data_IF_089223506792
#
_entry.id   IF_089223506792
#
_cell.length_a   1.000
_cell.length_b   1.000
_cell.length_c   1.000
_cell.angle_alpha   90.00
_cell.angle_beta   90.00
_cell.angle_gamma   90.00
#
_symmetry.space_group_name_H-M   'P 1'
#
loop_
_entity.id
_entity.type
_entity.pdbx_description
1 polymer ?
#
# COMPACT_ATOMS: atom_id res chain seq x y z
N UNK A 1 0.63 22.58 12.94
CA UNK A 1 2.02 21.27 12.25
C UNK A 1 2.45 22.00 11.64
N UNK A 2 4.24 21.84 10.86
CA UNK A 2 4.59 22.12 10.10
C UNK A 2 3.83 21.80 8.55
N UNK A 3 3.94 22.90 7.42
CA UNK A 3 3.73 22.14 6.38
C UNK A 3 4.56 21.06 5.69
N UNK A 4 3.64 20.35 4.74
CA UNK A 4 4.96 18.91 3.93
C UNK A 4 5.87 19.82 2.89
N UNK A 5 6.91 19.70 3.04
CA UNK A 5 8.09 20.33 2.33
C UNK A 5 8.62 19.92 1.48
N UNK A 6 9.08 20.22 0.34
CA UNK A 6 9.90 19.46 -0.30
C UNK A 6 11.33 18.68 0.05
N UNK A 7 11.62 17.45 0.24
CA UNK A 7 12.85 16.68 1.06
C UNK A 7 13.83 17.94 -0.02
N UNK A 8 15.16 17.81 1.07
CA UNK A 8 16.74 18.17 -0.12
C UNK A 8 16.63 17.20 -0.19
N UNK A 9 17.58 17.33 -1.37
CA UNK A 9 18.30 16.04 -2.31
C UNK A 9 19.25 16.10 -1.67
N UNK A 10 20.21 14.64 -0.95
CA UNK A 10 21.85 14.67 -0.47
C UNK A 10 22.78 14.80 -1.52
N UNK A 11 23.71 15.10 -1.79
CA UNK A 11 24.45 14.98 -2.56
C UNK A 11 24.84 13.48 -2.91
N UNK A 12 25.36 13.21 -1.51
CA UNK A 12 25.56 11.51 -2.03
C UNK A 12 25.22 10.75 -2.46
N UNK A 13 23.03 11.40 -2.71
CA UNK A 13 22.34 10.45 -3.87
C UNK A 13 22.82 10.91 -4.93
N UNK A 14 23.23 11.45 -5.54
CA UNK A 14 23.23 11.96 -6.42
C UNK A 14 24.59 11.75 -7.44
N UNK A 15 25.45 11.67 -6.11
CA UNK A 15 26.87 11.33 -6.12
C UNK A 15 26.64 9.54 -6.76
N UNK A 16 26.02 8.74 -5.66
CA UNK A 16 25.50 7.53 -5.65
C UNK A 16 24.75 6.98 -7.76
N UNK A 17 23.97 7.80 -8.16
CA UNK A 17 23.56 8.01 -9.19
C UNK A 17 24.25 8.19 -10.20
N UNK A 18 25.47 8.83 -10.16
CA UNK A 18 26.63 9.04 -11.46
C UNK A 18 27.89 8.06 -10.99
N UNK A 19 28.13 7.66 -10.00
CA UNK A 19 28.84 6.32 -9.74
C UNK A 19 28.68 5.13 -10.65
N UNK A 20 27.17 4.67 -10.77
CA UNK A 20 27.30 3.32 -11.36
C UNK A 20 26.16 3.65 -12.73
N UNK A 21 26.78 2.00 -13.46
CA UNK A 21 26.25 2.63 -15.13
C UNK A 21 24.61 1.53 -14.77
N UNK A 22 24.97 0.09 -14.31
CA UNK A 22 23.31 -0.39 -14.01
C UNK A 22 22.96 0.02 -12.74
N UNK A 23 21.32 -0.05 -12.59
CA UNK A 23 20.44 -0.42 -11.32
C UNK A 23 19.64 -1.20 -11.23
N UNK A 24 19.84 -2.03 -10.44
CA UNK A 24 18.57 -2.98 -9.63
C UNK A 24 17.85 -2.02 -9.02
N UNK A 25 16.10 -2.29 -9.49
CA UNK A 25 15.67 -1.50 -8.44
C UNK A 25 14.88 -2.33 -8.08
N UNK A 26 14.37 -2.58 -6.73
CA UNK A 26 13.53 -3.41 -6.00
C UNK A 26 13.00 -2.18 -5.10
N UNK A 27 11.82 -3.13 -4.87
CA UNK A 27 10.70 -2.80 -3.34
C UNK A 27 10.28 -3.94 -2.84
N UNK A 28 9.10 -3.09 -1.63
CA UNK A 28 9.11 -4.42 -0.46
C UNK A 28 8.27 -5.94 -1.63
N UNK A 29 8.73 -6.72 -0.73
CA UNK A 29 7.59 -7.99 -0.80
C UNK A 29 6.01 -7.87 -0.76
N UNK A 30 5.06 -8.33 -2.12
CA UNK A 30 3.85 -7.86 -1.81
C UNK A 30 3.49 -6.62 -2.35
N UNK A 31 4.06 -6.18 -3.34
CA UNK A 31 4.30 -4.33 -3.50
C UNK A 31 2.83 -4.17 -3.56
N UNK A 32 2.89 -2.79 -3.85
CA UNK A 32 1.77 -1.92 -3.68
C UNK A 32 1.80 -0.68 -5.35
N UNK A 33 0.79 0.03 -5.31
CA UNK A 33 0.98 0.95 -6.58
C UNK A 33 2.08 1.86 -6.27
N UNK A 34 2.72 2.34 -4.86
CA UNK A 34 3.23 3.15 -4.69
C UNK A 34 4.72 2.44 -5.07
N UNK A 35 5.02 1.43 -4.31
CA UNK A 35 6.37 0.49 -4.78
C UNK A 35 6.44 0.33 -6.33
N UNK A 36 5.58 0.10 -6.79
CA UNK A 36 5.52 -0.47 -8.62
C UNK A 36 5.19 1.23 -9.02
N UNK A 37 5.13 1.75 -8.54
CA UNK A 37 4.78 3.38 -9.24
C UNK A 37 6.50 4.06 -9.33
N UNK A 38 6.76 3.94 -8.08
CA UNK A 38 8.41 4.25 -7.95
C UNK A 38 9.46 3.53 -8.31
N UNK A 39 9.31 2.29 -8.61
CA UNK A 39 10.39 1.40 -9.48
C UNK A 39 10.08 1.69 -10.69
N UNK A 40 8.99 1.26 -11.37
CA UNK A 40 9.07 2.01 -12.68
C UNK A 40 9.34 3.60 -12.89
N UNK A 41 9.00 4.78 -12.38
CA UNK A 41 9.71 5.97 -12.31
C UNK A 41 11.08 6.12 -12.31
N UNK A 42 11.71 5.56 -11.53
CA UNK A 42 12.95 5.75 -11.08
C UNK A 42 13.84 5.20 -12.46
N UNK A 43 13.24 3.71 -12.88
CA UNK A 43 13.19 3.35 -14.16
C UNK A 43 13.89 3.99 -15.69
N UNK A 44 12.77 4.55 -15.35
CA UNK A 44 12.50 5.36 -16.51
C UNK A 44 13.86 6.43 -16.55
N UNK A 45 13.34 7.25 -15.52
CA UNK A 45 14.55 8.42 -15.26
C UNK A 45 15.97 7.96 -15.25
N UNK A 46 16.30 7.31 -14.86
CA UNK A 46 17.55 6.64 -14.90
C UNK A 46 18.06 6.06 -16.58
N UNK A 47 17.57 5.49 -17.02
CA UNK A 47 17.28 5.64 -18.70
C UNK A 47 17.14 6.58 -19.50
N UNK A 48 16.79 7.37 -19.28
CA UNK A 48 16.76 8.62 -19.72
C UNK A 48 18.47 9.41 -19.44
N UNK A 49 18.86 9.39 -18.23
CA UNK A 49 20.26 9.77 -18.24
C UNK A 49 20.96 8.50 -18.44
N UNK A 50 21.26 7.46 -19.52
CA UNK A 50 21.65 6.69 -20.85
C UNK A 50 21.95 5.44 -19.12
N UNK A 51 21.59 5.81 -18.36
CA UNK A 51 21.46 4.21 -17.57
C UNK A 51 20.98 2.54 -17.65
N UNK A 52 21.88 1.79 -17.40
CA UNK A 52 20.74 0.49 -17.67
C UNK A 52 20.47 0.41 -16.24
N UNK A 53 18.83 -0.37 -16.74
CA UNK A 53 18.23 -0.62 -15.39
C UNK A 53 17.69 -2.11 -15.32
N UNK A 54 17.64 -2.51 -14.13
CA UNK A 54 16.36 -4.22 -14.20
C UNK A 54 15.34 -3.77 -12.93
N UNK A 55 14.41 -4.16 -13.46
CA UNK A 55 13.47 -4.26 -12.32
C UNK A 55 13.00 -5.09 -11.43
N UNK A 56 13.03 -5.21 -9.99
CA UNK A 56 13.21 -6.66 -9.16
C UNK A 56 12.04 -6.27 -8.74
N UNK A 57 11.09 -7.74 -8.66
CA UNK A 57 10.13 -7.55 -7.27
C UNK A 57 10.03 -9.08 -7.04
N UNK A 58 9.88 -9.21 -5.64
CA UNK A 58 9.72 -10.97 -5.13
C UNK A 58 8.13 -11.39 -5.25
N UNK A 59 7.34 -10.21 -5.75
CA UNK A 59 6.01 -10.40 -5.85
C UNK A 59 5.17 -10.94 -4.17
N UNK A 60 3.70 -11.35 -4.66
CA UNK A 60 2.95 -11.57 -5.95
C UNK A 60 2.54 -10.41 -5.86
N UNK A 61 2.09 -9.91 -7.12
CA UNK A 61 1.83 -9.04 -7.31
C UNK A 61 -0.12 -9.11 -7.39
N UNK A 62 -0.77 -9.02 -6.31
CA UNK A 62 -2.31 -9.73 -5.68
C UNK A 62 -2.93 -8.50 -6.17
N UNK A 63 -2.99 -7.51 -5.94
CA UNK A 63 -3.51 -6.22 -5.99
C UNK A 63 -3.65 -6.38 -7.39
N UNK A 64 -5.10 -5.91 -8.18
CA UNK A 64 -5.61 -5.84 -9.04
C UNK A 64 -5.26 -4.46 -10.48
N UNK A 65 -4.89 -3.86 -9.59
CA UNK A 65 -3.88 -2.15 -10.06
C UNK A 65 -2.43 -2.27 -10.65
N UNK A 66 -1.92 -3.10 -10.09
CA UNK A 66 -0.90 -3.25 -10.61
C UNK A 66 -0.61 -4.69 -11.43
N UNK A 67 -1.22 -5.99 -11.76
CA UNK A 67 -0.97 -7.05 -11.79
C UNK A 67 -0.35 -6.82 -13.43
N UNK A 68 -0.75 -5.95 -14.43
CA UNK A 68 -0.83 -5.57 -16.06
C UNK A 68 0.64 -5.12 -15.49
N UNK A 69 1.89 -4.64 -14.47
CA UNK A 69 3.03 -4.37 -14.39
C UNK A 69 3.91 -5.80 -14.14
N UNK A 70 3.47 -6.61 -13.81
CA UNK A 70 4.18 -8.04 -13.49
C UNK A 70 5.10 -8.05 -14.14
N UNK A 71 5.21 -8.55 -15.75
CA UNK A 71 5.97 -8.70 -16.72
C UNK A 71 6.80 -7.95 -16.68
N UNK A 72 7.14 -6.91 -15.87
CA UNK A 72 8.33 -5.67 -16.38
C UNK A 72 9.27 -5.74 -15.24
N UNK A 73 8.59 -6.82 -14.48
CA UNK A 73 9.83 -7.30 -13.46
C UNK A 73 10.20 -8.47 -13.53
N UNK A 74 11.60 -8.96 -12.60
CA UNK A 74 12.44 -10.20 -12.50
C UNK A 74 12.14 -10.73 -11.21
N UNK A 75 11.97 -11.82 -10.86
CA UNK A 75 12.11 -12.15 -9.18
C UNK A 75 13.81 -12.21 -9.05
N UNK A 76 15.20 -12.57 -10.12
CA UNK A 76 16.17 -12.50 -10.27
C UNK A 76 17.04 -11.43 -10.52
N UNK A 77 17.85 -11.84 -9.84
CA UNK A 77 19.48 -10.58 -10.27
C UNK A 77 19.72 -11.39 -11.46
N UNK A 78 20.00 -10.67 -12.62
CA UNK A 78 20.30 -11.25 -13.69
C UNK A 78 22.10 -11.68 -13.25
N UNK A 79 22.84 -12.87 -13.79
CA UNK A 79 24.04 -13.71 -13.27
C UNK A 79 25.07 -12.61 -13.97
N UNK A 80 24.86 -12.25 -15.17
CA UNK A 80 25.66 -11.63 -15.69
C UNK A 80 26.55 -10.57 -15.00
N UNK A 81 25.63 -9.72 -13.88
CA UNK A 81 25.37 -8.66 -13.13
C UNK A 81 26.55 -9.01 -12.10
N UNK A 82 26.42 -9.52 -11.52
CA UNK A 82 27.10 -10.95 -10.15
C UNK A 82 28.54 -10.73 -10.74
N UNK A 83 29.06 -10.57 -12.01
CA UNK A 83 30.15 -10.86 -12.43
C UNK A 83 30.69 -10.08 -12.81
N UNK A 84 30.08 -8.41 -12.57
CA UNK A 84 30.58 -6.86 -12.79
C UNK A 84 29.84 -6.02 -11.55
N UNK A 85 30.10 -6.42 -9.94
CA UNK A 85 29.20 -5.77 -9.48
C UNK A 85 30.05 -4.27 -9.14
N UNK A 86 31.04 -4.16 -9.53
CA UNK A 86 31.63 -2.56 -9.40
C UNK A 86 31.05 -1.73 -10.33
N UNK A 87 30.05 -1.86 -11.62
CA UNK A 87 29.37 -1.44 -11.84
C UNK A 87 27.99 -1.07 -11.84
N UNK A 88 27.76 -1.95 -11.02
CA UNK A 88 25.92 -2.02 -10.13
C UNK A 88 26.08 -1.47 -9.17
N UNK A 89 24.63 -0.67 -8.72
CA UNK A 89 24.10 0.05 -7.82
C UNK A 89 22.71 -0.56 -7.16
N UNK A 90 22.33 -0.74 -6.08
CA UNK A 90 20.91 -0.78 -5.95
C UNK A 90 20.35 0.18 -5.50
N UNK A 91 18.79 0.43 -6.01
CA UNK A 91 18.12 1.49 -5.31
C UNK A 91 16.73 0.27 -4.96
N UNK A 92 16.60 1.05 -3.17
CA UNK A 92 15.50 0.01 -2.40
C UNK A 92 14.42 1.08 -2.39
N UNK A 93 13.27 1.00 -2.66
CA UNK A 93 12.00 2.18 -2.96
C UNK A 93 11.07 1.41 -2.30
N UNK A 94 10.10 2.44 -1.29
CA UNK A 94 9.29 2.34 -0.78
C UNK A 94 9.15 1.08 0.30
N UNK A 95 10.82 1.02 1.15
CA UNK A 95 10.68 0.20 2.30
C UNK A 95 12.17 0.95 2.70
N UNK A 96 11.90 0.82 4.30
CA UNK A 96 12.69 0.94 5.34
C UNK A 96 14.40 0.29 4.66
N UNK A 97 14.82 -1.09 4.32
CA UNK A 97 15.57 -1.72 3.71
C UNK A 97 15.75 -2.64 3.17
N UNK A 98 16.67 -3.69 2.68
CA UNK A 98 16.75 -4.81 1.79
C UNK A 98 16.46 -6.04 2.17
N UNK A 99 15.70 -5.86 3.73
CA UNK A 99 15.78 -7.11 4.41
C UNK A 99 13.92 -6.95 3.83
N UNK A 100 13.44 -5.89 3.25
CA UNK A 100 11.57 -5.89 2.96
C UNK A 100 11.65 -6.25 1.54
N UNK A 101 12.34 -6.70 1.13
CA UNK A 101 12.64 -7.17 -0.39
C UNK A 101 12.22 -8.57 -0.68
N UNK A 102 12.09 -9.41 0.33
CA UNK A 102 11.88 -10.87 0.67
C UNK A 102 12.85 -11.59 -0.25
N UNK A 103 12.72 -12.34 -1.08
CA UNK A 103 14.08 -13.67 -1.62
C UNK A 103 14.98 -12.84 -2.10
N UNK A 104 14.36 -11.57 -3.04
CA UNK A 104 15.33 -11.07 -2.87
C UNK A 104 16.58 -10.08 -2.30
N UNK A 105 16.34 -10.36 -0.64
CA UNK A 105 17.27 -9.64 -0.42
C UNK A 105 18.76 -10.20 -0.43
N UNK A 106 18.95 -11.46 -0.28
CA UNK A 106 20.62 -12.69 -0.43
C UNK A 106 20.80 -11.92 -1.66
N UNK A 107 20.18 -11.83 -2.77
CA UNK A 107 20.26 -11.42 -3.90
C UNK A 107 20.84 -10.12 -4.28
N UNK A 108 21.00 -9.36 -3.30
CA UNK A 108 20.46 -7.47 -3.44
C UNK A 108 22.26 -7.19 -2.29
N UNK A 109 22.20 -8.50 -1.64
CA UNK A 109 23.34 -8.26 -0.29
C UNK A 109 24.88 -7.78 -0.75
N UNK A 110 25.14 -8.02 -1.99
CA UNK A 110 26.66 -7.86 -2.36
C UNK A 110 26.61 -6.28 -3.19
N UNK A 111 25.45 -6.04 -3.59
CA UNK A 111 25.57 -4.72 -4.41
C UNK A 111 25.50 -3.25 -3.54
N UNK A 112 26.49 -2.02 -3.51
CA UNK A 112 26.20 -0.92 -3.08
C UNK A 112 24.43 -0.96 -3.24
N UNK A 113 24.11 -0.31 -1.66
CA UNK A 113 22.50 0.02 -2.06
C UNK A 113 22.22 1.63 -1.07
N UNK A 114 21.15 2.31 -1.65
CA UNK A 114 20.58 3.39 -1.34
C UNK A 114 19.03 2.78 -1.24
N UNK A 115 18.44 3.71 0.02
CA UNK A 115 16.78 3.68 0.09
C UNK A 115 16.11 4.51 -0.13
N UNK A 116 15.57 5.00 -1.14
CA UNK A 116 14.27 6.14 -1.53
C UNK A 116 13.09 5.84 -0.29
N UNK A 117 12.38 6.58 0.53
CA UNK A 117 10.84 5.81 1.49
C UNK A 117 10.58 6.60 2.30
N UNK A 118 9.32 6.70 2.30
CA UNK A 118 8.48 7.66 2.96
C UNK A 118 8.02 6.94 4.52
N UNK A 119 8.70 5.87 4.68
CA UNK A 119 8.12 5.08 6.05
C UNK A 119 8.96 5.42 6.93
N UNK A 120 8.42 5.38 8.25
CA UNK A 120 9.02 6.88 9.86
C UNK A 120 9.72 5.58 10.32
N UNK A 121 9.57 3.80 9.48
CA UNK A 121 10.30 2.70 10.59
C UNK A 121 12.09 2.98 10.14
N UNK A 122 12.75 2.44 11.22
CA UNK A 122 14.47 2.09 11.38
C UNK A 122 15.02 1.92 9.56
N UNK A 123 14.80 3.22 8.93
CA UNK A 123 15.93 2.89 7.37
C UNK A 123 17.45 2.40 8.22
N UNK A 124 17.64 1.39 7.60
CA UNK A 124 19.19 1.22 7.21
C UNK A 124 19.83 2.74 6.85
N UNK A 125 20.58 3.08 7.58
CA UNK A 125 20.96 4.96 6.99
C UNK A 125 21.93 4.28 6.27
N UNK A 126 22.21 3.69 5.10
CA UNK A 126 23.14 3.89 3.76
C UNK A 126 23.68 5.29 3.59
N UNK A 127 24.59 5.69 3.57
CA UNK A 127 25.49 6.52 2.79
C UNK A 127 24.54 7.01 1.04
N UNK A 128 23.65 8.03 1.72
CA UNK A 128 23.07 8.44 -0.02
C UNK A 128 21.66 8.06 0.32
N UNK A 129 21.49 7.58 1.38
CA UNK A 129 19.94 7.08 0.80
C UNK A 129 18.83 8.71 1.73
N UNK A 130 17.19 8.57 1.02
CA UNK A 130 16.62 9.45 1.43
C UNK A 130 15.29 9.01 1.67
N UNK A 131 15.05 8.88 2.87
CA UNK A 131 14.18 8.72 3.71
C UNK A 131 13.20 10.16 4.51
N UNK A 132 12.19 10.25 4.28
CA UNK A 132 11.11 11.43 4.33
C UNK A 132 9.97 10.62 4.59
N UNK A 133 9.53 10.77 6.33
CA UNK A 133 8.35 10.24 6.92
C UNK A 133 7.27 11.27 6.65
N UNK A 134 7.34 12.25 6.43
CA UNK A 134 6.48 13.64 6.25
C UNK A 134 5.86 13.75 4.78
N UNK A 135 6.72 12.80 3.89
CA UNK A 135 5.99 12.24 2.36
C UNK A 135 4.89 12.19 2.08
N UNK A 136 4.36 11.74 1.16
CA UNK A 136 2.59 11.41 0.95
C UNK A 136 2.61 9.85 0.54
N UNK A 137 4.16 10.23 0.01
CA UNK A 137 3.93 8.54 -1.27
C UNK A 137 6.02 8.47 -1.19
N UNK A 138 6.16 7.27 -1.76
CA UNK A 138 7.54 7.51 -2.53
C UNK A 138 7.67 7.95 -4.02
N UNK A 139 7.18 7.94 -4.21
CA UNK A 139 6.48 8.78 -5.59
C UNK A 139 6.81 10.15 -5.68
N UNK A 140 6.32 10.40 -4.76
CA UNK A 140 6.58 11.98 -4.25
C UNK A 140 7.90 12.39 -4.06
N UNK A 141 8.68 11.62 -3.51
CA UNK A 141 9.96 12.14 -3.20
C UNK A 141 10.83 11.79 -4.46
N UNK A 142 10.32 10.66 -5.65
CA UNK A 142 11.32 10.45 -6.39
C UNK A 142 10.62 11.30 -7.79
N UNK A 143 9.61 12.30 -7.68
CA UNK A 143 9.34 13.67 -8.07
C UNK A 143 10.20 14.38 -8.29
N UNK A 144 10.41 14.73 -6.95
CA UNK A 144 11.66 15.90 -5.99
C UNK A 144 12.66 15.54 -6.91
N UNK A 145 13.24 14.30 -6.61
CA UNK A 145 14.85 14.04 -7.13
C UNK A 145 14.90 14.57 -8.52
N UNK A 146 13.87 13.91 -9.30
CA UNK A 146 13.58 14.01 -11.36
C UNK A 146 13.89 15.14 -11.33
N UNK A 147 12.87 16.43 -10.67
CA UNK A 147 12.64 17.75 -10.58
C UNK A 147 13.52 18.34 -10.30
N UNK A 148 14.25 18.18 -9.14
CA UNK A 148 15.83 18.33 -8.67
C UNK A 148 16.79 18.62 -10.37
N UNK A 149 17.10 17.49 -10.53
CA UNK A 149 18.19 16.85 -11.40
C UNK A 149 17.83 17.39 -12.83
N UNK A 150 16.76 17.50 -13.56
CA UNK A 150 16.78 17.07 -14.99
C UNK A 150 15.27 18.64 -15.08
N UNK A 151 14.56 19.42 -14.09
CA UNK A 151 13.69 20.33 -14.11
C UNK A 151 12.66 19.63 -14.48
N UNK A 152 12.15 18.97 -14.84
CA UNK A 152 10.78 18.56 -15.18
C UNK A 152 10.92 17.25 -15.53
N UNK A 153 9.93 16.65 -15.22
CA UNK A 153 9.51 14.53 -15.61
C UNK A 153 9.07 14.75 -16.95
N UNK A 154 8.83 13.40 -17.64
CA UNK A 154 8.36 13.04 -18.87
C UNK A 154 7.26 12.45 -18.50
N UNK A 155 6.67 12.36 -19.88
CA UNK A 155 5.29 11.30 -20.03
C UNK A 155 4.84 10.69 -18.73
N UNK A 156 5.86 9.69 -19.98
CA UNK A 156 5.99 8.42 -18.77
C UNK A 156 6.20 8.07 -17.36
N UNK A 157 7.28 9.05 -17.03
CA UNK A 157 7.69 9.11 -15.68
C UNK A 157 6.27 9.83 -14.78
N UNK A 158 5.61 10.83 -14.93
CA UNK A 158 4.28 11.34 -14.64
C UNK A 158 3.15 10.70 -13.94
N UNK A 159 2.94 9.91 -15.48
CA UNK A 159 1.70 8.50 -14.84
C UNK A 159 2.37 7.61 -14.52
N UNK A 160 3.67 7.09 -13.85
CA UNK A 160 3.99 6.60 -12.68
C UNK A 160 4.09 7.11 -12.07
N UNK A 161 4.21 8.47 -11.65
CA UNK A 161 4.72 9.13 -10.06
C UNK A 161 2.80 9.18 -9.48
N UNK A 162 2.00 9.96 -10.55
CA UNK A 162 0.73 9.88 -10.51
C UNK A 162 0.04 8.80 -9.77
N UNK A 163 0.12 7.80 -10.73
CA UNK A 163 -0.09 6.29 -10.16
C UNK A 163 -0.46 5.78 -8.55
N UNK A 164 1.41 6.35 -8.22
CA UNK A 164 1.38 6.01 -7.08
C UNK A 164 1.23 6.40 -5.48
N UNK A 165 1.65 8.47 -6.29
CA UNK A 165 0.61 9.15 -5.07
C UNK A 165 -0.66 8.85 -5.00
N UNK A 166 -1.54 8.45 -5.82
CA UNK A 166 -3.00 7.94 -5.86
C UNK A 166 -3.43 6.63 -4.90
N UNK A 167 -2.75 6.36 -5.22
CA UNK A 167 -2.77 4.44 -4.40
C UNK A 167 -2.24 5.12 -2.85
N UNK A 168 -1.19 5.29 -2.94
CA UNK A 168 -0.80 5.66 -1.05
C UNK A 168 -1.61 7.16 -0.35
N UNK A 169 -2.10 7.59 -0.83
CA UNK A 169 -3.15 9.05 -0.66
C UNK A 169 -4.80 8.60 -0.66
N UNK A 170 -4.62 7.45 -1.06
CA UNK A 170 -6.37 6.87 -1.42
C UNK A 170 -6.85 8.06 -2.33
N UNK A 171 -6.34 8.37 -3.03
CA UNK A 171 -6.96 9.67 -4.26
C UNK A 171 -7.10 10.61 -3.77
N UNK A 172 -5.76 11.37 -2.98
CA UNK A 172 -5.61 12.31 -1.93
C UNK A 172 -6.65 12.54 -0.52
N UNK A 173 -7.75 11.25 -0.86
CA UNK A 173 -8.50 11.31 0.71
C UNK A 173 -7.67 11.44 1.64
N UNK A 174 -6.78 10.60 2.25
CA UNK A 174 -5.77 10.97 3.23
C UNK A 174 -4.70 12.05 3.32
N UNK A 175 -4.95 12.97 2.52
CA UNK A 175 -4.49 14.36 2.64
C UNK A 175 -4.76 15.45 3.60
N UNK A 176 -4.18 15.98 4.06
CA UNK A 176 -5.03 17.15 5.00
C UNK A 176 -4.25 18.33 4.97
N UNK A 177 -5.01 19.55 5.79
CA UNK A 177 -4.28 20.76 5.19
C UNK A 177 -2.95 21.41 5.40
N UNK A 178 -1.87 20.78 5.81
CA UNK A 178 -0.61 20.72 5.12
C UNK A 178 -0.47 20.52 4.32
N UNK A 179 -1.12 19.57 2.76
CA UNK A 179 -0.98 19.05 1.95
C UNK A 179 -1.05 19.74 0.40
N UNK A 180 -1.23 21.18 1.20
CA UNK A 180 -0.68 22.45 -0.63
C UNK A 180 0.23 22.08 -0.96
N UNK A 181 1.93 21.62 -0.90
CA UNK A 181 2.87 21.28 -2.11
C UNK A 181 2.59 20.24 -2.46
N UNK A 182 2.08 19.20 -1.94
CA UNK A 182 1.36 17.88 -2.43
C UNK A 182 0.40 17.98 -3.98
N UNK A 183 -0.43 19.18 -3.13
CA UNK A 183 -0.89 19.13 -5.02
C UNK A 183 -0.52 20.17 -6.13
N UNK A 184 0.88 21.04 -5.27
CA UNK A 184 1.37 21.80 -6.52
C UNK A 184 2.21 20.36 -7.36
N UNK A 185 2.92 19.90 -6.67
CA UNK A 185 3.76 18.47 -7.35
C UNK A 185 2.57 17.89 -8.31
N UNK A 186 1.42 17.59 -7.99
CA UNK A 186 -0.14 16.76 -8.46
C UNK A 186 -0.35 17.18 -9.83
N UNK A 187 -0.01 19.11 -9.95
CA UNK A 187 -0.19 19.87 -11.16
C UNK A 187 0.58 19.85 -12.10
N UNK A 188 2.01 19.79 -11.79
CA UNK A 188 2.56 19.54 -12.61
C UNK A 188 3.10 17.80 -13.46
N UNK A 189 3.02 16.99 -12.45
CA UNK A 189 2.38 15.61 -12.93
C UNK A 189 0.95 15.65 -14.33
N UNK A 190 -0.28 16.19 -13.64
CA UNK A 190 -0.64 16.26 -14.81
C UNK A 190 -0.65 17.35 -15.90
N UNK A 191 0.22 18.48 -15.71
CA UNK A 191 0.25 19.27 -16.81
C UNK A 191 1.64 18.36 -17.71
N UNK A 192 2.37 17.44 -17.56
CA UNK A 192 3.49 16.32 -18.26
C UNK A 192 2.71 15.27 -18.60
N UNK A 193 1.43 15.33 -18.09
CA UNK A 193 0.52 14.32 -19.32
C UNK A 193 -0.22 13.44 -18.18
N UNK A 194 0.19 13.16 -16.79
CA UNK A 194 -0.67 12.43 -16.13
C UNK A 194 -1.88 12.58 -16.19
N UNK A 195 -2.93 11.13 -16.52
CA UNK A 195 -4.23 11.52 -16.51
C UNK A 195 -5.26 10.90 -15.30
N UNK A 196 -5.65 11.78 -14.54
CA UNK A 196 -6.40 11.18 -13.12
C UNK A 196 -7.19 10.80 -13.90
N UNK A 197 -8.23 11.26 -15.03
CA UNK A 197 -9.26 9.76 -14.72
C UNK A 197 -8.91 8.69 -15.09
N UNK A 198 -8.24 8.46 -15.97
CA UNK A 198 -7.83 7.10 -16.19
C UNK A 198 -6.85 6.29 -15.37
N UNK A 199 -6.17 7.46 -14.38
CA UNK A 199 -5.62 6.24 -12.71
C UNK A 199 -6.52 5.98 -12.02
N UNK A 200 -7.62 6.86 -11.57
CA UNK A 200 -8.98 6.69 -11.23
C UNK A 200 -9.46 5.37 -11.37
N UNK A 201 -10.12 5.30 -12.95
CA UNK A 201 -10.47 4.17 -13.56
C UNK A 201 -9.45 2.92 -13.07
N UNK A 202 -8.28 3.04 -12.96
CA UNK A 202 -7.30 1.82 -13.15
C UNK A 202 -7.53 1.25 -11.86
N UNK A 203 -7.21 2.84 -10.57
CA UNK A 203 -7.38 2.07 -9.17
C UNK A 203 -8.72 1.39 -8.76
N UNK A 204 -9.86 2.01 -9.53
CA UNK A 204 -11.51 1.43 -8.94
C UNK A 204 -12.19 0.51 -9.95
N UNK A 205 -11.51 0.47 -10.98
CA UNK A 205 -11.92 -0.59 -12.40
C UNK A 205 -11.67 -2.08 -12.24
N UNK A 206 -12.01 -2.84 -13.11
CA UNK A 206 -11.68 -4.17 -13.43
C UNK A 206 -12.31 -4.81 -12.31
N UNK A 207 -13.07 -4.26 -11.26
CA UNK A 207 -13.75 -5.44 -10.53
C UNK A 207 -14.92 -6.40 -11.32
N UNK A 208 -15.07 -7.81 -10.71
CA UNK A 208 -15.70 -8.54 -10.84
C UNK A 208 -17.01 -8.30 -10.57
N UNK A 209 -18.33 -8.67 -11.76
CA UNK A 209 -19.47 -8.75 -10.85
C UNK A 209 -20.06 -9.34 -9.66
N UNK A 210 -19.05 -10.48 -9.60
CA UNK A 210 -19.34 -11.34 -8.59
C UNK A 210 -18.54 -10.46 -7.20
N UNK A 211 -17.76 -9.75 -7.16
CA UNK A 211 -17.05 -8.84 -6.17
C UNK A 211 -18.04 -7.81 -5.86
N UNK A 212 -19.11 -7.20 -6.96
CA UNK A 212 -21.01 -6.45 -6.45
C UNK A 212 -21.38 -7.11 -5.80
N UNK A 213 -21.51 -8.13 -6.60
CA UNK A 213 -22.74 -9.27 -5.42
C UNK A 213 -21.94 -9.68 -4.12
N UNK A 214 -20.94 -9.66 -4.19
CA UNK A 214 -20.66 -10.17 -2.52
C UNK A 214 -20.94 -9.13 -1.67
N UNK A 215 -20.27 -8.06 -2.27
CA UNK A 215 -20.36 -6.28 -1.32
C UNK A 215 -21.69 -6.35 -0.99
N UNK A 216 -22.92 -6.62 -1.89
CA UNK A 216 -24.29 -6.13 -1.49
C UNK A 216 -24.84 -6.99 -0.64
N UNK A 217 -24.99 -7.94 -0.90
CA UNK A 217 -24.99 -9.25 0.17
C UNK A 217 -24.61 -9.12 2.10
N UNK A 218 -22.89 -8.60 1.81
CA UNK A 218 -22.79 -8.25 3.04
C UNK A 218 -23.05 -7.04 3.54
N UNK A 219 -23.44 -5.90 3.02
CA UNK A 219 -24.26 -4.75 3.29
C UNK A 219 -25.80 -5.18 3.66
N UNK A 220 -26.07 -5.92 2.78
CA UNK A 220 -27.90 -5.91 2.98
C UNK A 220 -27.90 -6.99 4.03
N UNK A 221 -26.71 -7.62 4.96
CA UNK A 221 -26.90 -8.26 6.15
C UNK A 221 -26.20 -6.99 7.39
N UNK A 222 -25.66 -6.11 6.95
CA UNK A 222 -25.51 -5.53 8.27
C UNK A 222 -26.21 -4.84 9.18
N UNK A 223 -25.84 -4.95 10.89
CA UNK A 223 -26.56 -5.10 12.06
C UNK A 223 -26.09 -3.89 12.90
N UNK A 224 -26.72 -2.72 13.03
CA UNK A 224 -26.41 -2.14 13.94
C UNK A 224 -26.30 -2.52 16.03
N UNK A 225 -25.14 -2.24 16.41
CA UNK A 225 -25.39 -2.00 17.78
C UNK A 225 -24.50 -0.75 18.72
N UNK A 226 -24.82 -0.64 19.48
CA UNK A 226 -24.58 0.05 20.84
C UNK A 226 -25.16 1.33 19.75
N UNK A 227 -26.24 1.74 20.01
CA UNK A 227 -27.28 2.99 18.93
C UNK A 227 -26.30 2.81 17.76
N UNK A 228 -25.41 2.20 16.55
CA UNK A 228 -25.27 2.37 15.58
C UNK A 228 -23.51 2.26 15.42
N UNK A 229 -22.92 2.53 16.85
CA UNK A 229 -21.39 2.79 16.86
C UNK A 229 -20.67 1.91 16.48
N UNK A 230 -21.46 0.41 16.34
CA UNK A 230 -20.95 -0.71 15.57
C UNK A 230 -21.25 -1.32 15.20
N UNK A 231 -21.05 -2.11 13.87
CA UNK A 231 -22.17 -2.11 12.33
C UNK A 231 -21.35 -4.22 12.64
N UNK A 232 -21.54 -4.96 12.68
CA UNK A 232 -21.71 -6.01 12.71
C UNK A 232 -22.17 -6.81 10.79
N UNK A 233 -21.82 -7.36 10.13
CA UNK A 233 -21.61 -7.99 8.92
C UNK A 233 -21.26 -9.34 9.07
N UNK A 234 -21.77 -10.26 7.71
CA UNK A 234 -20.83 -11.15 7.63
C UNK A 234 -20.81 -11.69 6.20
N UNK A 235 -19.97 -12.68 5.98
CA UNK A 235 -20.22 -13.83 4.68
C UNK A 235 -20.18 -14.96 5.12
N UNK A 236 -21.59 -15.85 4.08
CA UNK A 236 -21.67 -17.35 4.93
C UNK A 236 -20.85 -18.22 4.22
N UNK A 237 -20.48 -19.49 3.86
CA UNK A 237 -20.32 -20.18 3.12
C UNK A 237 -20.43 -20.43 1.67
N UNK A 238 -22.07 -20.39 1.87
CA UNK A 238 -22.62 -20.28 0.61
C UNK A 238 -22.45 -19.22 -0.29
N UNK A 239 -21.75 -18.28 0.00
CA UNK A 239 -21.50 -16.67 -0.69
C UNK A 239 -20.22 -17.40 -0.85
N UNK A 240 -19.36 -18.11 -0.51
CA UNK A 240 -17.87 -18.11 -0.65
C UNK A 240 -18.07 -19.74 -2.02
N UNK A 241 -18.69 -20.33 -2.03
CA UNK A 241 -19.45 -21.45 -2.58
C UNK A 241 -19.73 -21.08 -4.42
N UNK A 242 -20.73 -20.00 -4.19
CA UNK A 242 -21.42 -19.55 -5.39
C UNK A 242 -20.69 -18.16 -6.04
N UNK A 243 -19.70 -17.26 -5.24
CA UNK A 243 -18.94 -16.04 -5.75
C UNK A 243 -17.63 -16.32 -6.05
N UNK A 244 -17.06 -17.29 -4.91
CA UNK A 244 -15.45 -17.37 -4.57
C UNK A 244 -14.83 -16.55 -3.97
N UNK A 245 -13.90 -16.69 -3.22
CA UNK A 245 -12.82 -16.14 -2.11
C UNK A 245 -11.80 -14.88 -2.92
N UNK A 246 -11.26 -15.00 -4.07
CA UNK A 246 -11.02 -14.22 -4.84
C UNK A 246 -11.74 -13.31 -5.21
N UNK A 247 -12.79 -12.89 -5.19
CA UNK A 247 -14.11 -12.17 -5.53
C UNK A 247 -14.14 -10.91 -4.32
N UNK A 248 -13.47 -10.91 -2.97
CA UNK A 248 -13.79 -10.43 -1.63
C UNK A 248 -13.13 -8.74 -2.37
N UNK A 249 -13.71 -7.98 -1.72
CA UNK A 249 -12.80 -6.47 -2.14
C UNK A 249 -13.14 -6.23 -0.47
N UNK A 250 -12.55 -6.46 0.57
CA UNK A 250 -12.84 -5.96 1.60
C UNK A 250 -12.74 -4.64 2.32
N UNK A 251 -11.43 -4.31 1.51
CA UNK A 251 -11.67 -2.68 2.10
C UNK A 251 -12.82 -1.40 0.99
N UNK A 252 -13.35 -2.14 0.00
CA UNK A 252 -14.67 -1.66 -0.35
C UNK A 252 -15.62 -1.51 0.71
N UNK A 253 -16.07 -2.90 1.53
CA UNK A 253 -16.71 -2.89 2.03
C UNK A 253 -16.57 -2.44 3.68
N UNK A 254 -15.44 -2.16 3.82
CA UNK A 254 -15.60 -1.34 4.98
C UNK A 254 -15.10 -0.04 5.03
N UNK A 255 -14.65 0.29 3.59
CA UNK A 255 -15.24 2.13 3.19
C UNK A 255 -16.55 2.46 3.41
N UNK A 256 -17.28 1.44 2.81
CA UNK A 256 -18.75 1.71 2.36
C UNK A 256 -19.35 1.72 4.18
N UNK A 257 -19.04 0.95 4.77
CA UNK A 257 -19.63 1.01 6.22
C UNK A 257 -19.29 2.01 7.15
N UNK A 258 -17.90 2.53 7.15
CA UNK A 258 -17.11 3.73 7.64
C UNK A 258 -18.03 5.16 7.58
N UNK A 259 -18.49 4.97 6.21
CA UNK A 259 -18.98 6.44 5.78
C UNK A 259 -20.12 6.87 6.37
N UNK A 260 -21.23 5.54 7.21
CA UNK A 260 -22.27 5.55 7.97
C UNK A 260 -21.80 6.61 9.21
N UNK A 261 -23.09 7.60 9.36
CA UNK A 261 -22.70 8.55 10.22
C UNK A 261 -23.05 7.80 11.39
N UNK A 262 -21.86 8.55 12.62
CA UNK A 262 -21.93 7.72 13.97
C UNK A 262 -20.91 6.16 14.08
N UNK A 263 -20.94 5.60 13.04
CA UNK A 263 -20.22 4.46 13.21
C UNK A 263 -18.78 4.27 13.76
N UNK A 264 -17.99 3.86 14.73
CA UNK A 264 -16.98 4.14 15.56
C UNK A 264 -16.47 2.76 14.93
N UNK A 265 -16.90 1.50 14.83
CA UNK A 265 -16.34 0.43 14.64
C UNK A 265 -17.35 -1.07 13.57
N UNK A 266 -16.56 -1.60 13.23
CA UNK A 266 -16.88 -2.80 11.81
C UNK A 266 -15.89 -4.33 12.64
N UNK A 267 -16.90 -4.76 12.61
CA UNK A 267 -16.80 -6.27 12.52
C UNK A 267 -17.51 -6.90 11.63
N UNK A 268 -16.64 -8.05 10.65
CA UNK A 268 -17.24 -9.08 9.68
C UNK A 268 -16.31 -9.85 9.87
N UNK A 269 -17.56 -11.15 10.19
CA UNK A 269 -17.35 -12.27 9.68
C UNK A 269 -17.30 -12.96 8.95
N UNK A 270 -15.92 -14.34 8.53
CA UNK A 270 -16.23 -14.78 7.30
C UNK A 270 -16.60 -16.14 7.32
N UNK A 271 -17.30 -16.73 6.77
CA UNK A 271 -17.44 -18.14 6.93
C UNK A 271 -16.31 -18.78 5.94
N UNK A 272 -15.22 -19.42 6.58
CA UNK A 272 -14.36 -19.67 5.14
C UNK A 272 -14.51 -21.13 5.07
N UNK A 273 -14.46 -22.22 6.26
CA UNK A 273 -15.24 -23.52 6.09
C UNK A 273 -16.51 -24.03 7.06
N UNK A 274 -16.63 -24.89 7.35
CA UNK A 274 -17.56 -25.52 8.08
C UNK A 274 -17.79 -25.11 9.48
N UNK A 275 -16.47 -24.79 9.72
CA UNK A 275 -16.27 -25.05 11.52
C UNK A 275 -15.18 -24.24 11.82
N UNK A 276 -15.04 -22.74 10.85
CA UNK A 276 -13.59 -22.14 11.19
C UNK A 276 -14.09 -20.72 10.11
N UNK A 277 -14.33 -19.55 11.18
CA UNK A 277 -14.54 -17.90 10.37
C UNK A 277 -12.98 -17.28 10.43
N UNK A 278 -12.91 -16.51 9.30
CA UNK A 278 -11.78 -14.95 9.35
C UNK A 278 -12.63 -13.90 9.84
N UNK A 279 -11.89 -13.30 11.02
CA UNK A 279 -12.61 -11.73 11.10
C UNK A 279 -11.67 -10.92 11.01
N UNK A 280 -12.49 -9.75 10.56
CA UNK A 280 -11.61 -8.47 10.55
C UNK A 280 -12.25 -7.47 11.14
N UNK A 281 -11.52 -6.72 11.40
CA UNK A 281 -12.33 -5.31 12.72
C UNK A 281 -11.87 -4.12 11.97
N UNK A 282 -12.35 -3.20 12.03
CA UNK A 282 -12.18 -1.98 11.76
C UNK A 282 -12.62 -1.00 13.00
N UNK A 283 -11.40 -0.09 13.05
CA UNK A 283 -12.18 1.10 13.89
C UNK A 283 -12.18 2.43 13.34
N UNK A 284 -12.55 3.55 14.15
CA UNK A 284 -12.12 4.80 13.70
C UNK A 284 -11.86 5.93 15.08
N UNK A 285 -10.93 5.92 15.16
CA UNK A 285 -10.80 7.52 16.49
C UNK A 285 -10.24 6.65 17.33
N UNK A 286 -11.02 6.47 18.49
CA UNK A 286 -10.52 5.81 20.31
C UNK A 286 -11.14 4.26 20.39
N UNK A 287 -11.44 3.74 19.18
CA UNK A 287 -11.97 2.18 19.24
C UNK A 287 -10.74 1.37 19.38
N UNK A 288 -9.95 0.42 19.98
CA UNK A 288 -8.90 -0.42 19.79
C UNK A 288 -9.12 -1.50 19.76
N UNK A 289 -9.47 -1.92 18.41
CA UNK A 289 -9.92 -3.07 17.57
C UNK A 289 -8.66 -4.21 17.92
N UNK A 290 -7.29 -3.56 18.14
CA UNK A 290 -6.12 -4.75 18.64
C UNK A 290 -6.34 -5.19 19.69
N UNK A 291 -6.94 -4.57 21.06
CA UNK A 291 -7.23 -5.38 21.89
C UNK A 291 -8.63 -6.71 21.46
N UNK A 292 -9.26 -5.98 21.33
CA UNK A 292 -10.33 -7.34 21.13
C UNK A 292 -9.61 -8.80 19.94
N UNK A 293 -8.87 -8.18 19.01
CA UNK A 293 -8.82 -9.27 18.16
C UNK A 293 -7.63 -10.47 19.47
N UNK A 294 -7.02 -10.13 19.88
CA UNK A 294 -5.99 -10.28 20.75
C UNK A 294 -6.65 -11.01 22.34
N UNK A 295 -7.90 -10.77 22.57
CA UNK A 295 -8.58 -11.59 23.52
C UNK A 295 -9.01 -12.70 22.30
N UNK A 296 -9.39 -13.36 21.67
CA UNK A 296 -9.94 -14.20 20.73
C UNK A 296 -8.85 -14.94 20.23
N UNK A 297 -7.49 -14.81 20.62
CA UNK A 297 -5.93 -15.06 19.84
C UNK A 297 -5.49 -14.30 18.15
N UNK A 298 -6.23 -13.46 17.96
CA UNK A 298 -5.60 -12.32 16.99
C UNK A 298 -5.01 -11.39 17.22
N UNK A 299 -4.70 -10.51 15.97
CA UNK A 299 -3.35 -9.36 16.41
C UNK A 299 -4.02 -8.46 15.15
N UNK A 300 -2.95 -7.59 14.89
CA UNK A 300 -2.64 -6.14 14.55
C UNK A 300 -2.79 -5.03 15.27
N UNK A 301 -3.24 -3.67 14.34
CA UNK A 301 -3.32 -2.55 14.89
C UNK A 301 -4.40 -1.80 15.46
N UNK A 302 -4.23 -0.68 16.18
CA UNK A 302 -5.12 -0.01 16.62
C UNK A 302 -6.54 -0.05 15.85
N UNK A 303 -6.50 0.47 14.81
CA UNK A 303 -7.87 0.72 13.96
C UNK A 303 -7.81 -0.52 13.03
N UNK A 304 -6.97 -1.52 12.81
CA UNK A 304 -7.10 -2.84 11.83
C UNK A 304 -6.58 -3.71 12.52
N UNK A 305 -7.31 -4.90 12.66
CA UNK A 305 -6.93 -6.10 13.36
C UNK A 305 -7.80 -6.84 13.11
N UNK A 306 -7.37 -8.57 12.97
CA UNK A 306 -7.74 -9.46 12.78
C UNK A 306 -7.84 -11.25 13.42
N UNK A 307 -8.63 -11.91 12.84
CA UNK A 307 -8.16 -13.65 13.79
C UNK A 307 -8.86 -14.30 12.66
N UNK A 308 -8.26 -15.39 13.02
CA UNK A 308 -8.95 -16.85 12.53
C UNK A 308 -9.04 -17.72 13.49
N UNK A 309 -10.28 -18.04 13.64
CA UNK A 309 -11.43 -19.10 14.86
C UNK A 309 -12.05 -19.95 14.44
N UNK A 310 -12.00 -20.97 15.49
CA UNK A 310 -13.36 -22.38 15.19
C UNK A 310 -14.48 -21.31 15.23
N UNK A 311 -15.26 -21.77 14.79
CA UNK A 311 -16.53 -21.39 15.42
C UNK A 311 -17.77 -21.15 13.82
N UNK A 312 -18.68 -20.59 13.91
CA UNK A 312 -19.78 -20.60 12.71
C UNK A 312 -20.19 -18.66 13.21
N UNK A 313 -20.49 -18.02 12.05
CA UNK A 313 -21.12 -16.76 11.97
C UNK A 313 -22.34 -16.72 13.21
N UNK A 314 -22.60 -17.74 13.47
CA UNK A 314 -23.94 -17.83 14.09
C UNK A 314 -23.43 -17.37 15.67
N UNK A 315 -22.66 -18.67 15.93
CA UNK A 315 -21.81 -18.65 17.08
C UNK A 315 -20.82 -17.63 17.57
N UNK A 316 -20.45 -16.62 16.98
CA UNK A 316 -19.15 -15.98 16.94
C UNK A 316 -19.68 -14.41 16.98
N UNK A 317 -20.70 -14.17 16.14
CA UNK A 317 -21.12 -12.78 16.18
C UNK A 317 -21.56 -12.26 17.72
N UNK A 318 -22.31 -12.58 18.67
CA UNK A 318 -22.86 -12.73 19.86
C UNK A 318 -21.67 -12.31 20.72
N UNK A 319 -20.55 -13.15 20.75
CA UNK A 319 -19.37 -13.35 21.14
C UNK A 319 -18.32 -11.73 21.16
N UNK A 320 -18.18 -11.47 19.88
CA UNK A 320 -17.82 -10.47 19.28
C UNK A 320 -18.17 -8.88 19.78
N UNK A 321 -19.93 -8.80 19.67
CA UNK A 321 -21.02 -7.90 19.78
C UNK A 321 -20.42 -7.68 21.43
N UNK A 322 -20.55 -8.43 22.14
CA UNK A 322 -20.29 -8.41 23.72
C UNK A 322 -18.68 -7.85 23.66
N UNK A 323 -17.52 -7.94 23.34
CA UNK A 323 -16.28 -7.58 23.32
C UNK A 323 -16.20 -6.16 23.32
N UNK A 324 -16.96 -5.66 22.39
CA UNK A 324 -17.02 -4.04 22.05
C UNK A 324 -17.71 -3.43 23.38
N UNK A 325 -18.53 -4.00 24.21
CA UNK A 325 -19.05 -3.46 25.38
C UNK A 325 -18.68 -2.56 25.84
N UNK A 326 -17.32 -2.83 26.95
CA UNK A 326 -16.62 -1.89 27.34
C UNK A 326 -16.15 -0.54 26.53
N UNK A 327 -15.54 -0.99 25.43
CA UNK A 327 -14.86 0.40 24.69
C UNK A 327 -16.27 0.76 24.20
N UNK A 328 -17.80 0.59 23.85
CA UNK A 328 -19.02 1.61 23.13
C UNK A 328 -19.51 2.12 24.36
N UNK A 329 -19.81 1.26 25.01
CA UNK A 329 -20.61 1.63 26.25
C UNK A 329 -20.25 3.13 27.20
N UNK A 330 -19.04 2.88 27.41
CA UNK A 330 -18.00 3.76 27.98
C UNK A 330 -17.73 5.00 27.47
N UNK A 331 -18.12 4.99 26.38
CA UNK A 331 -18.62 7.04 25.32
C UNK A 331 -19.53 7.01 25.26
N UNK A 332 -20.13 7.20 26.22
CA UNK A 332 -21.99 7.86 26.30
C UNK A 332 -21.84 8.65 27.31
#
# INVERSE_FOLDING_TARGET
MAAIITPAIPQDLIDFLHKYRVFLIAGHKEPDGDCIGSSIAMSLFLRRLGKETVLLSAGPFQRPEIQAYEALFSAHVPDALKERPDEVGAIIVDCSGIDRTGDLAEQLADFPSICIDHHATNATKSVGSLVYADAPSTTFIIQSIIEHLCGSVTKEEAEMLFFGLCTDTGFFRHLDDRSGEVFAYTARLVQAGANPKYTFAAMNGGKSFGSRTLISRVLARMKPYYGGKLIVSYETDQDRQEIGVENRDSDMVYQLIQGIAGVKAICIVRQDTETHCSVGFRSLDTVDVSSIAASFGGGGHKQAAGLYIEGTVDSLIPRFVEAFASQLEAAS
#
